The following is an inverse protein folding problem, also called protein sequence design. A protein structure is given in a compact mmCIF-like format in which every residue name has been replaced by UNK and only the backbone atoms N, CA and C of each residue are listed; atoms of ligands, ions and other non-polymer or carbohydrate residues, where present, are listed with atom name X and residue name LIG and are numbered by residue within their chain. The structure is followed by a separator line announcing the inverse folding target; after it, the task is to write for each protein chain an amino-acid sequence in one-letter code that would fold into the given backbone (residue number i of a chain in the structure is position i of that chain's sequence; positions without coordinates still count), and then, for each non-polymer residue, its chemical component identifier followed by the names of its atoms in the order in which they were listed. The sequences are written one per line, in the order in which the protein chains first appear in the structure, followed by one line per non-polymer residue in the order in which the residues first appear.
data_IF_301807181438
#
_entry.id   IF_301807181438
#
_cell.length_a   1.000
_cell.length_b   1.000
_cell.length_c   1.000
_cell.angle_alpha   90.00
_cell.angle_beta   90.00
_cell.angle_gamma   90.00
#
_symmetry.space_group_name_H-M   'P 1'
#
loop_
_entity.id
_entity.type
_entity.pdbx_description
1 polymer ?
#
# COMPACT_ATOMS: atom_id res chain seq x y z
N UNK A 1 9.87 -2.04 -10.66
CA UNK A 1 9.22 -3.10 -9.62
C UNK A 1 7.87 -3.30 -10.51
N UNK A 2 7.94 -4.58 -10.19
CA UNK A 2 6.20 -4.87 -11.21
C UNK A 2 5.07 -4.48 -10.24
N UNK A 3 3.68 -4.60 -10.19
CA UNK A 3 3.02 -3.93 -9.66
C UNK A 3 2.86 -5.10 -8.62
N UNK A 4 3.01 -6.35 -8.74
CA UNK A 4 2.44 -7.38 -7.76
C UNK A 4 3.73 -7.48 -7.05
N UNK A 5 5.28 -7.19 -7.16
CA UNK A 5 6.25 -6.61 -6.58
C UNK A 5 5.58 -5.84 -5.81
N UNK A 6 5.09 -4.53 -6.05
CA UNK A 6 4.41 -3.35 -5.26
C UNK A 6 3.69 -3.64 -4.28
N UNK A 7 2.65 -4.34 -4.27
CA UNK A 7 1.60 -4.92 -3.80
C UNK A 7 2.35 -5.56 -2.44
N UNK A 8 3.48 -6.60 -2.79
CA UNK A 8 3.60 -7.59 -1.50
C UNK A 8 4.83 -6.60 -1.12
N UNK A 9 5.77 -5.71 -1.66
CA UNK A 9 6.80 -4.82 -0.67
C UNK A 9 5.76 -3.52 0.06
N UNK A 10 4.68 -3.76 -0.02
CA UNK A 10 3.74 -2.82 0.57
C UNK A 10 2.99 -3.56 2.06
N UNK A 11 2.85 -4.89 1.62
CA UNK A 11 2.24 -5.93 2.64
C UNK A 11 3.76 -6.26 3.67
N UNK A 12 4.52 -6.32 2.90
CA UNK A 12 5.96 -6.30 4.00
C UNK A 12 6.16 -5.27 5.06
N UNK A 13 5.56 -3.97 4.78
CA UNK A 13 6.15 -2.77 5.25
C UNK A 13 4.75 -2.56 5.96
N UNK A 14 3.39 -3.06 5.95
CA UNK A 14 2.24 -2.72 6.35
C UNK A 14 1.64 -1.89 7.90
N UNK A 15 2.60 -2.39 8.57
CA UNK A 15 2.41 -1.47 10.22
C UNK A 15 2.97 0.22 9.93
N UNK A 16 4.12 0.57 8.61
CA UNK A 16 4.17 1.83 8.46
C UNK A 16 3.29 2.41 7.73
N UNK A 17 2.24 2.03 6.95
CA UNK A 17 1.35 2.42 6.89
C UNK A 17 -0.15 2.82 7.57
N UNK A 18 -0.10 1.84 8.35
CA UNK A 18 -1.60 1.56 10.00
C UNK A 18 -1.29 3.30 10.53
N UNK A 19 -2.60 3.04 10.74
CA UNK A 19 -3.37 4.25 12.05
C UNK A 19 -2.50 4.23 13.34
N UNK A 20 -1.60 4.85 13.79
CA UNK A 20 -1.15 4.82 15.02
C UNK A 20 -2.44 4.67 16.14
N UNK A 21 -3.61 4.83 16.51
CA UNK A 21 -5.19 4.28 17.10
C UNK A 21 -4.91 2.49 16.84
N UNK A 22 -4.91 2.09 15.74
CA UNK A 22 -5.01 0.65 15.82
C UNK A 22 -4.11 -0.06 14.99
N UNK A 23 -3.35 0.14 13.98
CA UNK A 23 -2.27 -0.16 13.15
C UNK A 23 -2.68 -0.76 11.58
N UNK A 24 -4.22 -0.26 11.91
CA UNK A 24 -4.70 -0.93 10.23
C UNK A 24 -4.42 0.46 9.29
N UNK A 25 -3.64 -0.46 8.28
CA UNK A 25 -3.68 0.82 7.20
C UNK A 25 -4.71 0.77 6.31
N UNK A 26 -4.60 2.29 5.61
CA UNK A 26 -5.54 2.90 4.76
C UNK A 26 -5.37 3.46 3.70
N UNK A 27 -6.25 3.59 2.54
CA UNK A 27 -5.16 4.51 1.70
C UNK A 27 -5.29 5.98 2.22
N UNK A 28 -5.78 6.65 3.43
CA UNK A 28 -5.19 8.08 3.21
C UNK A 28 -3.91 7.74 3.90
N UNK A 29 -3.37 7.12 4.81
CA UNK A 29 -2.16 6.77 5.15
C UNK A 29 -0.89 7.19 4.07
N UNK A 30 -1.15 6.20 3.05
CA UNK A 30 -0.60 5.83 2.26
C UNK A 30 -0.22 6.94 0.92
N UNK A 31 -1.58 8.34 0.91
CA UNK A 31 -1.14 9.60 0.33
C UNK A 31 -0.71 10.53 1.47
N UNK A 32 -0.40 10.54 2.61
CA UNK A 32 -0.29 11.20 3.54
C UNK A 32 1.92 10.86 3.92
N UNK A 33 1.82 9.59 3.81
CA UNK A 33 2.87 9.38 3.38
C UNK A 33 3.61 9.92 2.03
N UNK A 34 3.24 9.52 1.07
CA UNK A 34 3.37 10.02 -0.48
C UNK A 34 3.96 11.57 -0.23
N UNK A 35 3.20 11.87 0.19
CA UNK A 35 3.39 13.61 0.03
C UNK A 35 4.47 14.19 0.82
N UNK A 36 5.15 13.29 1.71
CA UNK A 36 6.26 13.35 2.76
C UNK A 36 7.43 13.72 1.66
N UNK A 37 8.30 14.99 2.58
CA UNK A 37 9.39 14.97 1.75
C UNK A 37 10.74 13.97 2.14
N UNK A 38 11.59 13.44 1.50
CA UNK A 38 12.84 12.27 1.89
C UNK A 38 13.60 13.22 2.84
N UNK A 39 13.96 12.93 4.08
CA UNK A 39 14.51 13.52 5.30
C UNK A 39 15.88 13.11 5.40
N UNK A 40 16.25 11.95 4.59
CA UNK A 40 17.97 11.65 4.36
C UNK A 40 17.98 10.24 5.38
N UNK A 41 16.89 9.90 5.95
CA UNK A 41 16.68 9.13 7.47
C UNK A 41 15.67 7.64 6.19
N UNK A 42 16.64 6.75 5.84
CA UNK A 42 16.78 5.14 4.65
C UNK A 42 15.62 4.70 5.11
N UNK A 43 14.96 4.68 6.38
CA UNK A 43 14.03 3.81 6.70
C UNK A 43 12.49 4.23 6.07
N UNK A 44 12.65 5.83 6.48
CA UNK A 44 11.43 6.81 5.83
C UNK A 44 11.46 7.26 4.86
N UNK A 45 12.31 7.34 4.06
CA UNK A 45 12.36 7.53 2.60
C UNK A 45 12.13 6.30 1.37
N UNK A 46 12.46 5.17 2.27
CA UNK A 46 11.57 3.88 1.45
C UNK A 46 10.19 3.77 1.78
N UNK A 47 9.49 4.18 2.49
CA UNK A 47 8.07 4.29 2.80
C UNK A 47 7.42 4.92 1.87
N UNK A 48 8.24 6.50 1.73
CA UNK A 48 7.73 7.30 1.02
C UNK A 48 7.49 7.56 -0.40
N UNK A 49 9.24 6.33 -0.59
CA UNK A 49 9.04 5.97 -2.11
C UNK A 49 8.42 5.00 -2.78
N UNK A 50 7.73 4.19 -1.61
CA UNK A 50 7.14 2.75 -2.01
C UNK A 50 5.64 3.46 -1.92
N UNK A 51 5.51 4.61 -1.42
CA UNK A 51 4.10 4.93 -1.23
C UNK A 51 3.90 5.70 -2.54
N UNK A 52 4.90 6.60 -2.98
CA UNK A 52 4.64 7.34 -3.93
C UNK A 52 4.06 5.91 -5.05
N UNK A 53 5.02 5.35 -5.24
CA UNK A 53 4.97 4.49 -6.35
C UNK A 53 3.05 3.35 -6.13
N UNK A 54 2.99 3.07 -5.32
CA UNK A 54 1.55 3.00 -5.15
C UNK A 54 0.36 4.12 -5.50
N UNK A 55 0.93 5.26 -5.18
CA UNK A 55 -0.20 6.65 -5.80
C UNK A 55 -0.07 6.40 -7.50
N UNK A 56 1.05 6.40 -7.72
CA UNK A 56 1.40 6.48 -9.12
C UNK A 56 0.90 5.64 -10.20
N UNK A 57 0.06 4.19 -9.72
CA UNK A 57 -0.56 2.67 -9.77
C UNK A 57 -1.79 2.96 -9.21
N UNK A 58 -3.01 3.43 -9.84
CA UNK A 58 -4.36 3.50 -9.16
C UNK A 58 -5.13 2.27 -9.21
N UNK A 59 -4.75 1.50 -9.94
CA UNK A 59 -5.24 -0.01 -10.16
C UNK A 59 -4.69 -1.51 -8.96
N UNK A 60 -3.39 -0.70 -8.52
CA UNK A 60 -2.88 -1.38 -7.24
C UNK A 60 -3.46 -0.75 -5.83
N UNK A 61 -3.29 0.48 -5.91
CA UNK A 61 -3.77 0.69 -4.57
C UNK A 61 -5.53 0.04 -4.51
N UNK A 62 -6.34 0.52 -5.75
CA UNK A 62 -7.39 -0.30 -5.84
C UNK A 62 -7.74 -1.51 -5.39
N UNK A 63 -6.83 -1.96 -5.80
CA UNK A 63 -7.00 -3.73 -5.37
C UNK A 63 -6.47 -3.89 -4.27
N UNK A 64 -5.58 -3.17 -3.66
CA UNK A 64 -4.90 -3.48 -1.97
C UNK A 64 -6.05 -3.15 -1.12
N UNK A 65 -7.16 -1.89 -1.74
CA UNK A 65 -8.34 -1.66 -0.90
C UNK A 65 -9.32 -2.48 -1.06
N UNK A 66 -9.63 -3.15 -2.28
CA UNK A 66 -10.77 -4.00 -2.76
C UNK A 66 -10.88 -5.16 -2.76
N UNK A 67 -9.48 -6.20 -2.73
CA UNK A 67 -10.07 -7.48 -3.19
C UNK A 67 -10.15 -8.44 -2.55
N UNK A 68 -10.61 -8.23 -1.15
CA UNK A 68 -11.26 -9.27 -0.24
C UNK A 68 -12.73 -8.56 -0.13
N UNK A 69 -12.94 -7.39 -0.12
CA UNK A 69 -14.31 -7.24 -0.04
C UNK A 69 -15.20 -6.80 -1.32
N UNK A 70 -14.89 -8.04 -2.04
CA UNK A 70 -16.09 -7.78 -3.62
C UNK A 70 -16.00 -6.75 -4.28
N UNK A 71 -15.04 -6.08 -4.56
CA UNK A 71 -14.31 -4.64 -5.02
C UNK A 71 -15.19 -3.17 -4.40
N UNK A 72 -15.57 -3.49 -2.89
CA UNK A 72 -15.61 -1.59 -2.74
C UNK A 72 -14.11 -1.84 -2.29
N UNK A 73 -14.36 -0.32 -1.78
CA UNK A 73 -13.17 0.63 -1.47
C UNK A 73 -13.79 1.30 -0.06
N UNK A 74 -13.29 1.22 1.02
CA UNK A 74 -14.15 1.56 2.27
C UNK A 74 -12.86 2.16 2.51
N UNK A 75 -11.78 2.43 1.77
CA UNK A 75 -10.61 2.86 2.15
C UNK A 75 -9.48 2.09 2.98
N UNK A 76 -10.35 0.82 3.51
CA UNK A 76 -9.62 0.28 4.65
C UNK A 76 -8.30 -0.99 3.96
N UNK A 77 -7.60 -1.02 4.04
CA UNK A 77 -6.45 -2.31 3.60
C UNK A 77 -6.48 -3.33 4.76
N UNK A 78 -6.95 -4.27 4.08
CA UNK A 78 -6.78 -5.63 5.41
C UNK A 78 -5.27 -5.88 5.10
N UNK A 79 -4.96 -6.59 6.44
CA UNK A 79 -3.27 -7.47 6.10
C UNK A 79 -3.30 -8.40 5.10
N UNK A 80 -4.14 -9.02 4.23
CA UNK A 80 -4.10 -10.10 4.08
C UNK A 80 -4.03 -9.61 1.86
N UNK A 81 -4.72 -7.78 2.00
CA UNK A 81 -4.73 -7.62 0.91
C UNK A 81 -3.89 -7.54 -0.06
N UNK A 82 -2.49 -7.51 0.46
CA UNK A 82 -1.60 -7.15 0.17
C UNK A 82 -0.68 -8.49 -0.83
N UNK A 83 -1.06 -9.63 -0.06
CA UNK A 83 -1.01 -11.30 -0.47
C UNK A 83 -1.70 -11.94 -1.83
N UNK A 84 -2.71 -10.83 -1.57
CA UNK A 84 -4.20 -11.32 -2.34
C UNK A 84 -3.96 -10.85 -3.73
N UNK A 85 -3.65 -8.84 -3.88
CA UNK A 85 -3.38 -8.36 -4.75
C UNK A 85 -1.78 -8.71 -5.86
N UNK A 86 -0.94 -8.72 -4.78
CA UNK A 86 0.18 -9.61 -5.41
C UNK A 86 0.31 -10.47 -6.29
N UNK A 87 -0.54 -11.74 -6.07
CA UNK A 87 -1.02 -12.66 -6.19
C UNK A 87 -2.20 -12.54 -7.75
N UNK A 88 -2.90 -11.53 -7.40
CA UNK A 88 -3.87 -11.70 -8.84
C UNK A 88 -3.07 -10.20 -9.89
N UNK A 89 -2.60 -9.68 -9.38
CA UNK A 89 -1.24 -8.47 -10.26
C UNK A 89 0.05 -9.74 -11.02
N UNK A 90 0.24 -11.02 -10.55
CA UNK A 90 1.38 -11.23 -10.84
C UNK A 90 1.08 -12.74 -11.98
N UNK A 91 -0.48 -12.42 -12.10
CA UNK A 91 -1.20 -13.13 -13.19
C UNK A 91 -1.76 -12.49 -14.67
N UNK A 92 -1.54 -11.29 -14.37
CA UNK A 92 -1.63 -10.46 -15.76
C UNK A 92 -0.69 -10.15 -16.34
#
# INVERSE_FOLDING_TARGET
MSDSSVALAFGNNYKAFGKPENGVADVEQIYNIAGRQLSGNWAEDNMTLLAREIVKRPHVSHALDSIDDNGRQDGIIGYRNAQLTSAHLARR
#
